data_IF_691030901886
#
_entry.id   IF_691030901886
#
_cell.length_a   1.000
_cell.length_b   1.000
_cell.length_c   1.000
_cell.angle_alpha   90.00
_cell.angle_beta   90.00
_cell.angle_gamma   90.00
#
_symmetry.space_group_name_H-M   'P 1'
#
loop_
_entity.id
_entity.type
_entity.pdbx_description
1 polymer ?
#
# COMPACT_ATOMS: atom_id res chain seq x y z
N UNK A 1 -4.67 -18.65 8.47
CA UNK A 1 -4.13 -19.21 7.22
C UNK A 1 -2.75 -18.60 7.35
N UNK A 2 -1.94 -19.71 6.95
CA UNK A 2 -0.31 -19.31 6.54
C UNK A 2 -0.63 -18.85 5.19
N UNK A 3 -0.24 -17.65 4.94
CA UNK A 3 0.00 -17.41 3.84
C UNK A 3 1.03 -17.08 3.38
N UNK A 4 2.43 -17.48 3.96
CA UNK A 4 3.69 -17.39 3.51
C UNK A 4 4.06 -18.41 2.55
N UNK A 5 3.62 -19.66 2.07
CA UNK A 5 3.72 -19.97 0.84
C UNK A 5 3.18 -19.70 -0.57
N UNK A 6 1.78 -19.18 -0.50
CA UNK A 6 1.66 -18.23 -1.90
C UNK A 6 2.36 -17.14 -1.86
N UNK A 7 2.95 -16.31 -0.86
CA UNK A 7 4.04 -14.96 -0.86
C UNK A 7 5.49 -15.29 -1.39
N UNK A 8 5.88 -16.65 -1.14
CA UNK A 8 6.91 -17.37 -1.77
C UNK A 8 6.89 -17.60 -3.31
N UNK A 9 5.85 -18.64 -3.45
CA UNK A 9 5.46 -18.50 -4.88
C UNK A 9 5.43 -17.23 -5.77
N UNK A 10 4.84 -16.40 -4.91
CA UNK A 10 5.19 -15.12 -6.34
C UNK A 10 6.23 -14.45 -6.51
N UNK A 11 7.21 -14.58 -4.95
CA UNK A 11 8.60 -13.94 -4.74
C UNK A 11 9.13 -15.05 -5.80
N UNK A 12 9.62 -15.54 -6.09
CA UNK A 12 9.85 -16.68 -7.18
C UNK A 12 9.82 -16.35 -8.36
N UNK A 13 8.26 -16.65 -8.50
CA UNK A 13 7.62 -15.96 -9.72
C UNK A 13 8.31 -14.69 -10.94
N UNK A 14 8.38 -13.57 -9.44
CA UNK A 14 8.69 -12.14 -9.86
C UNK A 14 10.20 -12.15 -9.60
N UNK A 15 10.91 -13.08 -9.09
CA UNK A 15 12.32 -12.69 -8.96
C UNK A 15 12.93 -13.63 -10.16
N UNK A 16 12.14 -14.65 -10.90
CA UNK A 16 12.40 -15.23 -12.42
C UNK A 16 12.25 -14.31 -13.34
N UNK A 17 10.99 -13.77 -13.45
CA UNK A 17 11.07 -12.60 -14.02
C UNK A 17 12.02 -11.27 -14.37
N UNK A 18 12.23 -11.02 -12.94
CA UNK A 18 13.87 -10.38 -12.71
C UNK A 18 14.95 -10.69 -13.54
N UNK A 19 15.44 -11.90 -12.75
CA UNK A 19 16.70 -12.48 -13.70
C UNK A 19 16.67 -12.71 -15.15
N UNK A 20 15.75 -12.92 -15.77
CA UNK A 20 15.64 -12.74 -17.34
C UNK A 20 15.99 -11.62 -17.84
N UNK A 21 16.12 -10.29 -17.28
CA UNK A 21 16.07 -8.83 -17.42
C UNK A 21 15.04 -8.59 -18.63
N UNK A 22 14.03 -9.06 -18.14
CA UNK A 22 12.59 -9.02 -19.01
C UNK A 22 12.06 -7.81 -18.87
N UNK A 23 11.66 -7.50 -19.38
CA UNK A 23 10.52 -6.04 -19.04
C UNK A 23 8.97 -6.31 -19.91
N UNK A 24 8.51 -7.13 -20.53
CA UNK A 24 7.11 -6.92 -21.27
C UNK A 24 6.23 -8.17 -20.60
N UNK A 25 5.06 -7.82 -20.41
CA UNK A 25 3.83 -8.71 -20.15
C UNK A 25 3.84 -9.87 -20.92
N UNK A 26 4.62 -9.86 -22.05
CA UNK A 26 4.78 -11.51 -22.87
C UNK A 26 5.41 -12.31 -22.06
N UNK A 27 6.51 -11.84 -21.99
CA UNK A 27 7.35 -13.08 -21.16
C UNK A 27 7.03 -13.15 -19.37
N UNK A 28 6.29 -12.33 -18.74
CA UNK A 28 5.68 -12.47 -17.79
C UNK A 28 4.74 -13.99 -18.13
N UNK A 29 3.94 -13.18 -19.16
CA UNK A 29 2.80 -14.69 -19.26
C UNK A 29 3.71 -15.91 -19.85
N UNK A 30 4.79 -15.59 -20.64
CA UNK A 30 5.62 -17.11 -20.60
C UNK A 30 6.05 -18.21 -19.41
N UNK A 31 6.77 -17.18 -18.39
CA UNK A 31 6.72 -17.52 -17.04
C UNK A 31 5.65 -17.92 -16.19
N UNK A 32 4.69 -17.17 -16.24
CA UNK A 32 3.51 -17.94 -15.63
C UNK A 32 2.94 -19.35 -15.91
N UNK A 33 2.58 -19.46 -17.72
CA UNK A 33 2.20 -20.33 -18.19
C UNK A 33 3.41 -21.61 -17.69
N UNK A 34 4.42 -21.46 -17.63
CA UNK A 34 5.48 -22.43 -17.21
C UNK A 34 5.63 -23.01 -16.20
N UNK A 35 5.34 -22.31 -15.00
CA UNK A 35 4.96 -22.78 -13.97
C UNK A 35 3.70 -22.89 -13.33
N UNK A 36 2.45 -22.91 -14.43
CA UNK A 36 1.30 -23.20 -14.19
C UNK A 36 0.24 -22.68 -13.10
N UNK A 37 1.13 -21.49 -13.05
CA UNK A 37 1.18 -20.55 -11.81
C UNK A 37 -0.82 -19.72 -11.36
N UNK A 38 -1.39 -20.10 -12.21
CA UNK A 38 -3.33 -20.22 -11.95
C UNK A 38 -3.44 -21.20 -11.41
N UNK A 39 -2.66 -22.13 -10.82
CA UNK A 39 -2.97 -23.59 -9.87
C UNK A 39 -2.81 -22.56 -8.39
N UNK A 40 -1.83 -21.26 -7.79
CA UNK A 40 -2.06 -20.28 -6.88
C UNK A 40 -3.60 -20.35 -6.42
N UNK A 41 -4.41 -20.74 -6.89
CA UNK A 41 -6.00 -20.97 -6.68
C UNK A 41 -6.34 -22.29 -6.01
N UNK A 42 -6.06 -23.02 -6.30
CA UNK A 42 -6.50 -24.04 -5.71
C UNK A 42 -5.97 -24.41 -4.62
N UNK A 43 -4.95 -23.96 -3.92
CA UNK A 43 -4.21 -23.50 -2.13
C UNK A 43 -5.38 -23.17 -1.66
N UNK A 44 -6.36 -21.75 -1.87
CA UNK A 44 -6.72 -21.08 -1.48
C UNK A 44 -7.75 -21.83 -0.56
N UNK A 45 -8.25 -20.98 0.75
CA UNK A 45 -8.80 -21.32 1.85
C UNK A 45 -10.40 -21.18 1.52
N UNK A 46 -11.48 -22.01 2.24
CA UNK A 46 -12.40 -22.34 2.10
C UNK A 46 -13.29 -21.26 2.58
N UNK A 47 -13.03 -20.31 3.61
CA UNK A 47 -13.25 -19.12 4.59
C UNK A 47 -12.09 -18.11 4.36
N UNK A 48 -13.04 -16.84 4.58
CA UNK A 48 -12.04 -16.02 4.55
C UNK A 48 -11.26 -15.48 2.83
N UNK A 49 -11.94 -16.04 2.51
CA UNK A 49 -11.36 -15.73 1.00
C UNK A 49 -10.72 -14.43 -0.01
N UNK A 50 -11.75 -13.66 0.85
CA UNK A 50 -11.23 -11.46 0.38
C UNK A 50 -10.05 -11.68 0.97
N UNK A 51 -9.88 -12.35 2.41
CA UNK A 51 -8.46 -11.75 2.91
C UNK A 51 -7.29 -12.53 2.15
N UNK A 52 -7.47 -13.65 2.03
CA UNK A 52 -7.03 -14.22 0.91
C UNK A 52 -6.50 -14.09 -0.54
N UNK A 53 -7.34 -13.12 -1.17
CA UNK A 53 -7.31 -12.41 -2.81
C UNK A 53 -6.47 -11.33 -2.45
N UNK A 54 -7.03 -10.26 -1.46
CA UNK A 54 -6.55 -8.84 -1.02
C UNK A 54 -4.54 -8.97 -0.84
N UNK A 55 -4.64 -10.22 0.10
CA UNK A 55 -3.16 -10.61 0.46
C UNK A 55 -2.06 -10.72 -0.21
N UNK A 56 -2.61 -11.57 -1.71
CA UNK A 56 -1.91 -12.15 -2.67
C UNK A 56 -1.51 -10.54 -3.62
N UNK A 57 -3.29 -9.92 -3.84
CA UNK A 57 -2.77 -9.01 -4.64
C UNK A 57 -1.60 -7.67 -3.88
N UNK A 58 -2.03 -7.43 -2.46
CA UNK A 58 -0.68 -6.54 -1.98
C UNK A 58 0.27 -7.29 -1.82
N UNK A 59 0.80 -8.52 -1.92
CA UNK A 59 1.68 -8.72 -1.89
C UNK A 59 2.85 -8.76 -3.14
N UNK A 60 2.01 -8.65 -4.16
CA UNK A 60 2.27 -8.04 -5.45
C UNK A 60 2.22 -6.35 -5.74
N UNK A 61 1.27 -5.74 -5.60
CA UNK A 61 1.56 -4.21 -5.29
C UNK A 61 2.89 -4.12 -4.20
N UNK A 62 3.32 -4.90 -3.12
CA UNK A 62 4.46 -4.44 -2.60
C UNK A 62 5.91 -4.30 -3.45
N UNK A 63 6.07 -5.15 -4.51
CA UNK A 63 6.91 -5.20 -5.77
C UNK A 63 6.93 -3.62 -6.08
N UNK A 64 5.67 -3.52 -6.87
CA UNK A 64 5.79 -2.90 -7.57
C UNK A 64 5.18 -1.45 -7.10
N UNK A 65 5.49 -1.41 -5.68
CA UNK A 65 5.55 0.19 -5.37
C UNK A 65 6.82 0.40 -4.52
N UNK A 66 8.08 -0.69 -4.76
CA UNK A 66 8.82 -0.58 -4.16
C UNK A 66 10.23 0.11 -4.45
N UNK A 67 11.02 0.46 -4.11
CA UNK A 67 12.31 1.32 -4.61
C UNK A 67 13.81 0.32 -5.07
N UNK A 68 12.77 -1.28 -5.45
CA UNK A 68 13.76 -1.85 -6.54
C UNK A 68 14.19 -1.76 -7.57
N UNK A 69 14.85 -2.48 -8.47
CA UNK A 69 14.87 -2.30 -9.79
C UNK A 69 13.67 -2.34 -10.48
N UNK A 70 13.19 -1.47 -11.67
CA UNK A 70 12.52 -1.54 -12.46
C UNK A 70 12.15 -2.82 -12.73
N UNK A 71 12.82 -3.54 -13.66
CA UNK A 71 12.56 -5.19 -14.09
C UNK A 71 11.50 -5.90 -12.17
N UNK A 72 12.02 -5.40 -11.74
CA UNK A 72 11.04 -6.25 -10.27
C UNK A 72 9.79 -5.45 -9.89
N UNK A 73 10.06 -3.65 -10.13
CA UNK A 73 8.42 -3.18 -9.94
C UNK A 73 7.36 -3.46 -11.00
N UNK A 74 7.98 -3.85 -12.59
CA UNK A 74 7.41 -4.29 -13.43
C UNK A 74 6.76 -5.73 -13.17
N UNK A 75 7.73 -6.29 -12.52
CA UNK A 75 7.11 -7.35 -12.03
C UNK A 75 6.21 -7.71 -11.42
N UNK A 76 6.04 -6.63 -10.54
CA UNK A 76 4.82 -6.51 -9.67
C UNK A 76 3.87 -6.46 -10.25
N UNK A 77 3.58 -5.26 -11.28
CA UNK A 77 2.57 -4.83 -12.30
C UNK A 77 2.20 -6.06 -12.74
N UNK A 78 2.69 -6.68 -13.13
CA UNK A 78 2.58 -8.14 -14.45
C UNK A 78 2.08 -9.26 -13.62
N UNK A 79 2.37 -9.80 -12.47
CA UNK A 79 1.81 -10.48 -11.56
C UNK A 79 0.65 -10.28 -11.06
N UNK A 80 0.22 -8.69 -10.56
CA UNK A 80 -0.86 -8.37 -9.83
C UNK A 80 -1.98 -8.18 -11.10
N UNK A 81 -1.87 -7.73 -12.53
CA UNK A 81 -2.22 -8.18 -13.52
C UNK A 81 -3.27 -9.71 -13.69
N UNK A 82 -1.72 -10.32 -14.32
CA UNK A 82 -2.42 -11.48 -14.23
C UNK A 82 -2.83 -12.42 -13.29
N UNK A 83 -2.83 -12.05 -11.91
CA UNK A 83 -3.10 -12.66 -10.95
C UNK A 83 -4.97 -12.54 -10.93
N UNK A 84 -5.06 -10.93 -11.29
CA UNK A 84 -6.58 -10.27 -11.44
C UNK A 84 -7.34 -11.25 -12.37
N UNK A 85 -6.85 -10.97 -13.54
CA UNK A 85 -7.36 -12.02 -14.93
C UNK A 85 -7.98 -13.45 -14.74
N UNK A 86 -6.47 -13.99 -13.56
CA UNK A 86 -6.66 -15.43 -13.94
C UNK A 86 -7.74 -16.09 -12.29
N UNK A 87 -7.90 -14.94 -11.91
CA UNK A 87 -8.84 -15.39 -10.77
C UNK A 87 -10.07 -16.57 -10.87
N UNK A 88 -10.85 -17.70 -10.16
CA UNK A 88 -11.30 -18.29 -10.36
C UNK A 88 -13.13 -17.64 -10.04
N UNK A 89 -13.41 -16.10 -10.02
CA UNK A 89 -14.23 -15.52 -9.48
C UNK A 89 -14.99 -14.87 -9.93
N UNK A 90 -16.73 -15.33 -10.17
CA UNK A 90 -17.25 -14.35 -10.74
C UNK A 90 -18.72 -13.67 -9.76
N UNK A 91 -18.34 -12.67 -9.78
CA UNK A 91 -17.42 -11.50 -10.19
C UNK A 91 -16.27 -11.42 -9.67
N UNK A 92 -15.38 -10.82 -10.83
CA UNK A 92 -13.87 -10.98 -9.93
C UNK A 92 -13.52 -9.67 -8.92
N UNK A 93 -13.12 -10.45 -7.90
CA UNK A 93 -12.30 -9.25 -6.83
C UNK A 93 -11.63 -8.55 -7.29
N UNK A 94 -12.01 -7.49 -7.47
CA UNK A 94 -10.91 -6.43 -7.25
C UNK A 94 -9.87 -5.64 -6.23
N UNK A 95 -9.00 -5.62 -7.04
CA UNK A 95 -7.79 -5.28 -6.33
C UNK A 95 -7.97 -3.77 -5.52
N UNK A 96 -7.72 -4.28 -3.98
CA UNK A 96 -7.60 -2.87 -3.06
C UNK A 96 -6.35 -2.30 -3.33
N UNK A 97 -6.35 -0.68 -3.20
CA UNK A 97 -5.06 0.19 -3.59
C UNK A 97 -5.11 1.17 -2.67
N UNK A 98 -4.08 2.02 -2.21
CA UNK A 98 -4.14 2.78 -1.58
C UNK A 98 -3.72 3.95 -2.56
N UNK A 99 -4.23 5.18 -2.08
CA UNK A 99 -3.87 6.46 -2.70
C UNK A 99 -2.34 6.82 -2.65
N UNK A 100 -1.60 6.00 -1.65
CA UNK A 100 -0.11 6.37 -1.68
C UNK A 100 0.64 4.99 -2.99
N UNK A 101 0.16 4.15 -2.36
CA UNK A 101 0.17 3.35 -3.67
C UNK A 101 -0.06 3.84 -5.25
N UNK A 102 -0.87 3.81 -5.33
CA UNK A 102 -1.34 4.33 -7.12
C UNK A 102 -0.49 5.46 -7.41
N UNK A 103 -0.06 6.56 -5.91
CA UNK A 103 1.00 7.96 -6.82
C UNK A 103 2.00 6.91 -7.37
N UNK A 104 2.31 5.92 -6.25
CA UNK A 104 3.76 5.09 -6.97
C UNK A 104 3.83 3.92 -8.03
N UNK A 105 2.33 3.94 -8.63
CA UNK A 105 2.09 3.53 -9.81
C UNK A 105 2.22 3.74 -10.80
N UNK A 106 1.69 5.91 -10.76
CA UNK A 106 2.20 6.51 -10.93
C UNK A 106 3.40 6.57 -11.67
N UNK A 107 4.42 6.94 -10.66
CA UNK A 107 5.95 6.79 -11.16
C UNK A 107 6.21 5.49 -11.58
N UNK A 108 5.56 4.87 -11.64
CA UNK A 108 6.17 3.08 -12.14
C UNK A 108 5.85 3.46 -13.52
N UNK A 109 4.53 4.14 -14.00
CA UNK A 109 4.54 4.36 -15.46
C UNK A 109 5.11 5.47 -15.87
N UNK A 110 5.75 6.87 -15.06
CA UNK A 110 6.26 7.45 -15.75
C UNK A 110 8.11 6.91 -15.94
N UNK A 111 8.44 5.82 -15.18
CA UNK A 111 9.72 5.52 -15.10
C UNK A 111 9.49 4.24 -16.36
N UNK A 112 8.84 3.11 -16.51
CA UNK A 112 8.76 2.72 -17.67
C UNK A 112 8.47 3.43 -18.91
N UNK A 113 7.90 4.67 -19.21
CA UNK A 113 7.85 5.62 -20.19
C UNK A 113 9.31 6.01 -20.43
N UNK A 114 10.25 6.45 -19.70
CA UNK A 114 11.70 6.81 -20.16
C UNK A 114 12.89 5.65 -20.64
N UNK A 115 12.12 4.88 -20.67
CA UNK A 115 13.08 3.37 -20.74
C UNK A 115 11.90 3.09 -22.28
N UNK A 116 11.20 3.27 -22.57
CA UNK A 116 10.73 3.37 -23.65
C UNK A 116 9.58 2.10 -23.83
N UNK A 117 9.21 1.37 -22.65
CA UNK A 117 8.11 0.28 -22.20
C UNK A 117 6.96 1.10 -22.13
N UNK A 118 6.35 0.77 -23.81
CA UNK A 118 5.25 1.25 -23.86
C UNK A 118 4.28 0.28 -23.25
N UNK A 119 4.13 -0.89 -23.15
CA UNK A 119 2.91 -1.97 -23.01
C UNK A 119 2.96 -1.53 -21.22
N UNK A 120 3.74 -0.91 -20.05
CA UNK A 120 3.31 -0.67 -18.69
C UNK A 120 1.85 0.38 -18.81
N UNK A 121 2.33 1.48 -19.52
CA UNK A 121 1.48 2.53 -18.86
C UNK A 121 0.44 2.03 -20.16
N UNK A 122 0.51 1.28 -20.71
CA UNK A 122 -1.04 0.92 -21.40
C UNK A 122 -1.85 0.11 -20.77
N UNK A 123 -1.42 -0.83 -20.29
CA UNK A 123 -1.85 -1.91 -18.96
C UNK A 123 -2.24 -1.07 -18.17
N UNK A 124 -1.40 -0.19 -17.26
CA UNK A 124 -2.00 0.86 -16.26
C UNK A 124 -3.20 1.65 -16.71
N UNK A 125 -3.18 1.89 -17.45
CA UNK A 125 -4.77 2.76 -18.10
C UNK A 125 -5.81 1.58 -18.37
N UNK A 126 -5.58 0.58 -19.00
CA UNK A 126 -6.71 -0.47 -19.42
C UNK A 126 -7.07 -0.83 -18.06
N UNK A 127 -6.01 -1.61 -16.81
CA UNK A 127 -6.55 -1.67 -15.92
C UNK A 127 -7.49 -0.71 -14.51
N UNK A 128 -6.93 0.86 -15.17
CA UNK A 128 -7.95 1.67 -14.40
C UNK A 128 -9.57 1.73 -15.62
N UNK A 129 -9.28 1.70 -16.78
CA UNK A 129 -10.45 1.55 -17.74
C UNK A 129 -11.91 0.50 -17.49
N UNK A 130 -11.05 -0.64 -17.00
CA UNK A 130 -11.91 -1.44 -16.66
C UNK A 130 -11.99 -1.75 -15.24
N UNK A 131 -12.30 -0.61 -14.79
CA UNK A 131 -12.48 -0.26 -12.65
C UNK A 131 -11.87 -1.55 -11.85
N UNK A 132 -10.41 -1.90 -12.42
CA UNK A 132 -9.54 -3.59 -11.56
C UNK A 132 -9.45 -2.88 -10.11
N UNK A 133 -9.77 -1.48 -9.72
CA UNK A 133 -9.17 -1.18 -8.63
C UNK A 133 -10.19 -0.71 -7.61
N UNK A 134 -9.99 -0.86 -6.07
CA UNK A 134 -11.13 -0.65 -5.21
C UNK A 134 -10.30 0.36 -4.28
N UNK A 135 -10.20 1.96 -4.71
CA UNK A 135 -9.83 3.08 -3.99
C UNK A 135 -9.91 3.08 -2.35
N UNK A 136 -8.93 2.85 -1.50
CA UNK A 136 -9.37 3.18 -0.03
C UNK A 136 -8.05 4.10 0.74
N UNK A 137 -8.49 4.62 1.89
CA UNK A 137 -7.66 5.25 2.73
C UNK A 137 -6.59 4.77 3.41
N UNK A 138 -6.20 3.81 3.22
CA UNK A 138 -5.08 2.99 4.44
C UNK A 138 -3.69 3.02 3.91
N UNK A 139 -2.85 3.92 3.93
CA UNK A 139 -1.69 4.17 4.03
C UNK A 139 -1.09 2.53 5.54
N UNK A 140 -0.94 1.99 5.02
CA UNK A 140 0.21 1.17 6.10
C UNK A 140 1.19 1.02 5.98
N UNK A 141 2.34 1.74 6.23
CA UNK A 141 3.12 1.40 6.73
C UNK A 141 3.22 1.08 8.52
N UNK A 142 3.80 0.17 8.76
CA UNK A 142 3.74 -0.10 10.20
C UNK A 142 4.73 1.41 11.22
N UNK A 143 5.56 1.47 10.54
CA UNK A 143 6.34 2.74 10.39
C UNK A 143 5.57 4.12 10.40
N UNK A 144 4.46 4.14 9.76
CA UNK A 144 3.43 5.27 9.41
C UNK A 144 2.94 5.77 10.51
N UNK A 145 2.43 4.16 11.05
CA UNK A 145 1.82 4.74 12.45
C UNK A 145 2.48 5.18 13.52
N UNK A 146 3.31 4.53 14.04
CA UNK A 146 3.92 5.02 15.24
C UNK A 146 4.71 6.48 15.14
N UNK A 147 5.12 6.71 14.17
CA UNK A 147 5.26 8.19 13.17
C UNK A 147 4.10 9.21 13.54
N UNK A 148 2.74 8.80 12.90
CA UNK A 148 1.91 9.59 12.68
C UNK A 148 1.20 9.86 14.51
N UNK A 149 1.62 8.53 15.31
CA UNK A 149 0.78 8.92 16.78
C UNK A 149 2.06 9.95 17.09
N UNK A 150 3.23 9.99 17.29
CA UNK A 150 4.02 10.55 18.00
C UNK A 150 3.70 12.50 16.85
N UNK A 151 3.78 12.70 15.72
CA UNK A 151 3.41 13.65 15.73
C UNK A 151 1.61 14.42 15.98
N UNK A 152 1.27 13.23 16.35
CA UNK A 152 -0.12 14.01 16.80
C UNK A 152 -0.23 14.12 18.01
N UNK A 153 0.64 13.29 19.04
CA UNK A 153 1.08 13.74 19.89
C UNK A 153 1.74 14.94 20.10
N UNK A 154 2.22 15.24 19.65
CA UNK A 154 3.46 16.44 19.70
C UNK A 154 2.34 17.60 19.43
N UNK A 155 1.86 17.74 18.10
CA UNK A 155 0.76 18.37 17.84
C UNK A 155 -0.55 19.04 19.00
N UNK A 156 -1.00 17.94 19.79
CA UNK A 156 -1.27 17.95 20.84
C UNK A 156 -1.09 18.80 22.22
N UNK A 157 0.23 18.59 22.25
CA UNK A 157 1.29 18.62 23.64
C UNK A 157 1.66 20.21 22.91
N UNK A 158 1.97 21.27 21.81
CA UNK A 158 1.74 22.03 21.35
C UNK A 158 0.75 22.94 21.94
N UNK A 159 -0.79 22.31 20.97
CA UNK A 159 -1.92 23.23 20.88
C UNK A 159 -2.29 23.47 22.37
N UNK A 160 -1.84 22.41 23.56
CA UNK A 160 -2.28 22.43 25.35
C UNK A 160 -1.33 23.46 25.40
N UNK A 161 0.26 23.51 25.14
CA UNK A 161 1.23 24.41 25.76
C UNK A 161 0.29 25.40 24.93
N UNK A 162 0.23 26.08 23.86
CA UNK A 162 0.21 27.58 23.59
C UNK A 162 -1.31 27.02 24.38
N UNK A 163 -2.68 26.73 24.46
CA UNK A 163 -3.52 26.90 25.47
C UNK A 163 -3.81 27.83 26.38
N UNK A 164 -2.64 26.72 27.19
CA UNK A 164 -2.02 26.95 28.76
C UNK A 164 -1.46 28.14 28.48
N UNK A 165 -0.33 28.58 27.74
CA UNK A 165 -0.08 30.07 27.80
C UNK A 165 -0.67 31.02 27.55
N UNK A 166 -1.70 30.80 26.63
CA UNK A 166 -2.86 31.90 26.47
C UNK A 166 -3.22 32.18 27.44
N UNK A 167 -3.78 30.96 28.49
CA UNK A 167 -4.64 31.33 29.70
C UNK A 167 -4.05 31.83 31.06
N UNK A 168 -2.35 31.48 30.78
CA UNK A 168 -1.41 32.10 31.77
C UNK A 168 -1.25 33.68 31.12
N UNK A 169 -1.12 34.35 29.96
CA UNK A 169 -0.65 35.62 29.35
C UNK A 169 -2.47 36.50 29.78
N UNK A 170 -2.91 36.09 29.76
CA UNK A 170 -4.56 36.64 30.01
C UNK A 170 -4.58 37.19 31.42
N UNK A 171 -3.78 38.74 31.87
CA UNK A 171 -3.73 39.12 33.07
C UNK A 171 -5.11 38.92 33.97
N UNK A 172 -6.21 38.87 33.42
CA UNK A 172 -7.18 38.73 34.18
C UNK A 172 -7.59 37.46 34.97
N UNK A 173 -7.24 36.09 33.93
CA UNK A 173 -7.05 35.29 34.59
C UNK A 173 -5.94 34.56 35.94
N UNK A 174 -5.12 35.30 36.17
CA UNK A 174 -3.98 35.34 37.03
C UNK A 174 -4.36 35.76 38.60
N UNK A 175 -5.24 36.84 38.40
CA UNK A 175 -6.01 37.21 39.34
C UNK A 175 -6.96 36.05 40.04
N UNK A 176 -7.46 35.53 39.40
CA UNK A 176 -8.12 34.41 39.69
C UNK A 176 -7.39 33.25 40.13
N UNK A 177 -6.53 32.55 39.37
CA UNK A 177 -5.50 31.37 40.02
C UNK A 177 -4.84 32.05 41.25
N UNK A 178 -4.63 33.02 41.78
CA UNK A 178 -3.85 33.39 42.86
C UNK A 178 -4.45 33.64 44.11
N UNK A 179 -6.08 33.81 43.80
CA UNK A 179 -6.87 34.67 44.75
C UNK A 179 -7.54 33.67 45.71
N UNK A 180 -7.09 32.14 45.71
CA UNK A 180 -8.02 31.31 46.69
C UNK A 180 -6.98 30.34 47.14
N UNK A 181 -5.88 31.03 47.64
CA UNK A 181 -4.79 30.25 48.52
C UNK A 181 -4.49 31.01 49.52
N UNK A 182 -4.97 32.79 49.50
CA UNK A 182 -4.67 33.35 50.53
C UNK A 182 -5.61 33.82 51.48
N UNK A 183 -6.53 33.20 51.38
CA UNK A 183 -7.97 33.39 52.01
C UNK A 183 -7.93 32.27 53.38
N UNK A 184 -7.55 31.24 53.44
CA UNK A 184 -7.47 30.32 54.45
C UNK A 184 -6.12 29.90 55.66
N UNK A 185 -5.40 30.96 55.75
CA UNK A 185 -4.90 30.84 57.34
C UNK A 185 -5.07 31.70 58.57
N UNK A 186 -5.77 31.91 58.90
CA UNK A 186 -5.83 32.19 60.35
C UNK A 186 -6.33 31.52 61.44
#
# INVERSE_FOLDING_TARGET
>A
MDLTPFKLDIDELIGDFSKSNSRTLVDMKKIWLSRKFSFIYEGRPTTNVNVFMQSIYAHSIGYMVSTSSLSQRLGGLYCLYCLYETQPFKPPFRVYISLGELERLKILAIDAKKEYIKVAPALIKKMLDANLFLFGSVEINESSVAHRENEFEKMNKARLKAAYQKITSDASANTFIHMDLVSRIS
#
